data_IF_752866364147
#
_entry.id   IF_752866364147
#
_cell.length_a   1.000
_cell.length_b   1.000
_cell.length_c   1.000
_cell.angle_alpha   90.00
_cell.angle_beta   90.00
_cell.angle_gamma   90.00
#
_symmetry.space_group_name_H-M   'P 1'
#
loop_
_entity.id
_entity.type
_entity.pdbx_description
1 polymer ?
#
# COMPACT_ATOMS: atom_id res chain seq x y z
N UNK A 1 20.39 -7.11 -12.79
CA UNK A 1 18.93 -7.36 -12.50
C UNK A 1 18.60 -7.56 -11.40
N UNK A 2 17.74 -8.30 -10.78
CA UNK A 2 17.47 -9.35 -9.80
C UNK A 2 16.72 -10.20 -9.85
N UNK A 3 17.66 -11.45 -9.32
CA UNK A 3 17.31 -12.75 -9.51
C UNK A 3 15.79 -13.15 -9.56
N UNK A 4 15.41 -14.23 -10.73
CA UNK A 4 14.02 -14.16 -11.07
C UNK A 4 13.25 -14.57 -9.48
N UNK A 5 14.05 -15.89 -8.93
CA UNK A 5 13.50 -16.17 -7.29
C UNK A 5 13.47 -15.25 -6.19
N UNK A 6 14.29 -14.18 -6.52
CA UNK A 6 14.47 -13.02 -5.35
C UNK A 6 13.15 -12.41 -5.94
N UNK A 7 12.66 -11.77 -6.94
CA UNK A 7 11.60 -11.55 -7.12
C UNK A 7 10.09 -12.01 -7.07
N UNK A 8 10.22 -13.00 -6.89
CA UNK A 8 9.21 -13.76 -6.57
C UNK A 8 8.98 -13.89 -5.21
N UNK A 9 10.45 -13.76 -4.45
CA UNK A 9 9.72 -13.83 -2.89
C UNK A 9 8.99 -12.84 -2.68
N UNK A 10 9.63 -11.59 -3.43
CA UNK A 10 8.81 -10.12 -3.03
C UNK A 10 7.88 -10.09 -3.51
N UNK A 11 7.44 -10.51 -4.58
CA UNK A 11 5.86 -10.30 -5.28
C UNK A 11 4.67 -10.91 -4.52
N UNK A 12 5.50 -12.22 -4.12
CA UNK A 12 4.51 -13.10 -3.05
C UNK A 12 4.76 -13.80 -1.92
N UNK A 13 5.22 -12.90 -1.14
CA UNK A 13 5.87 -13.01 0.14
C UNK A 13 4.97 -13.85 0.99
N UNK A 14 5.87 -14.64 1.71
CA UNK A 14 5.26 -15.65 2.84
C UNK A 14 4.46 -14.93 3.68
N UNK A 15 4.00 -15.34 4.59
CA UNK A 15 2.98 -14.88 5.96
C UNK A 15 3.89 -14.83 6.90
N UNK A 16 4.74 -13.94 7.11
CA UNK A 16 5.66 -13.35 7.75
C UNK A 16 5.61 -12.85 9.18
N UNK A 17 4.44 -11.72 9.48
CA UNK A 17 4.13 -11.28 10.68
C UNK A 17 3.51 -12.36 11.67
N UNK A 18 3.25 -13.38 11.99
CA UNK A 18 2.99 -13.66 12.73
C UNK A 18 2.96 -15.38 13.06
N UNK A 19 3.98 -15.99 12.27
CA UNK A 19 4.39 -17.82 11.99
C UNK A 19 5.81 -17.81 13.06
N UNK A 20 5.91 -19.09 12.79
CA UNK A 20 6.79 -19.80 13.40
C UNK A 20 7.87 -19.57 12.16
N UNK A 21 8.57 -18.53 11.73
CA UNK A 21 9.73 -18.65 10.75
C UNK A 21 10.87 -18.11 11.33
N UNK A 22 12.19 -18.12 10.57
CA UNK A 22 13.39 -17.77 11.23
C UNK A 22 13.47 -16.19 11.17
N UNK A 23 14.13 -15.59 11.75
CA UNK A 23 14.07 -14.11 12.54
C UNK A 23 15.03 -13.90 10.81
N UNK A 24 15.55 -14.28 10.18
CA UNK A 24 16.23 -13.68 8.70
C UNK A 24 15.43 -13.61 7.63
N UNK A 25 14.50 -14.91 7.61
CA UNK A 25 13.27 -14.54 6.61
C UNK A 25 12.46 -13.47 7.12
N UNK A 26 12.38 -12.99 8.45
CA UNK A 26 11.02 -12.45 8.90
C UNK A 26 11.81 -10.73 8.38
N UNK A 27 13.05 -10.53 8.69
CA UNK A 27 13.74 -9.59 8.58
C UNK A 27 13.64 -8.87 7.32
N UNK A 28 14.05 -9.93 6.37
CA UNK A 28 14.02 -10.17 4.91
C UNK A 28 12.28 -9.48 4.26
N UNK A 29 11.37 -10.31 5.10
CA UNK A 29 10.36 -9.79 3.79
C UNK A 29 10.14 -8.62 4.82
N UNK A 30 10.18 -7.71 5.66
CA UNK A 30 10.48 -6.94 6.30
C UNK A 30 10.21 -5.56 6.00
N UNK A 31 11.84 -5.65 5.26
CA UNK A 31 13.03 -5.01 4.71
C UNK A 31 12.54 -4.77 3.20
N UNK A 32 11.96 -5.56 2.71
CA UNK A 32 11.00 -5.40 1.22
C UNK A 32 9.69 -5.09 1.27
N UNK A 33 8.96 -5.16 2.39
CA UNK A 33 7.66 -4.73 3.00
C UNK A 33 7.66 -3.11 3.08
N UNK A 34 8.73 -2.40 3.31
CA UNK A 34 8.93 -1.01 3.17
C UNK A 34 9.08 -0.31 1.63
N UNK A 35 9.51 -1.18 0.71
CA UNK A 35 9.17 -0.79 -0.57
C UNK A 35 8.41 -0.84 -1.73
N UNK A 36 7.59 -2.25 -0.83
CA UNK A 36 6.50 -2.81 -2.18
C UNK A 36 5.56 -4.09 -1.70
N UNK A 37 4.54 -3.47 -1.80
CA UNK A 37 2.95 -4.37 -2.04
C UNK A 37 3.35 -5.58 -2.31
N UNK A 38 2.18 -6.79 -1.19
CA UNK A 38 2.12 -8.20 -1.85
C UNK A 38 1.55 -8.56 -2.92
N UNK A 39 1.56 -8.86 -3.31
CA UNK A 39 0.55 -9.60 -4.22
C UNK A 39 -1.17 -10.12 -3.83
N UNK A 40 -1.86 -9.05 -4.33
CA UNK A 40 -3.39 -9.83 -3.85
C UNK A 40 -3.76 -10.82 -4.94
N UNK A 41 -4.49 -12.00 -4.27
CA UNK A 41 -5.42 -12.57 -5.00
C UNK A 41 -4.55 -14.00 -5.72
N UNK A 42 -5.10 -14.65 -6.67
CA UNK A 42 -4.63 -16.12 -6.76
C UNK A 42 -3.67 -16.23 -7.80
N UNK A 43 -2.73 -16.84 -7.74
CA UNK A 43 -1.18 -16.85 -8.08
C UNK A 43 -0.50 -18.39 -8.63
N UNK A 44 -0.41 -18.71 -9.73
CA UNK A 44 0.58 -19.00 -10.30
C UNK A 44 1.05 -18.77 -11.10
N UNK A 45 2.67 -18.67 -10.87
CA UNK A 45 3.46 -18.06 -12.11
C UNK A 45 4.56 -19.04 -12.38
N UNK A 46 5.08 -19.04 -13.84
CA UNK A 46 5.98 -19.69 -14.03
C UNK A 46 6.95 -18.64 -14.61
N UNK A 47 8.42 -18.78 -14.22
CA UNK A 47 9.32 -17.96 -14.98
C UNK A 47 10.49 -18.59 -15.42
N UNK A 48 11.47 -17.78 -16.36
CA UNK A 48 12.67 -18.71 -16.28
C UNK A 48 13.59 -17.27 -17.04
N UNK A 49 15.21 -17.10 -16.78
CA UNK A 49 16.00 -16.63 -17.65
C UNK A 49 16.73 -17.19 -18.95
N UNK A 50 16.38 -18.28 -19.07
CA UNK A 50 16.95 -19.53 -19.76
C UNK A 50 18.40 -20.02 -19.11
N UNK A 51 18.10 -20.02 -17.86
CA UNK A 51 19.38 -20.90 -17.44
C UNK A 51 18.35 -21.57 -16.20
N UNK A 52 17.37 -20.69 -15.28
CA UNK A 52 16.95 -21.25 -14.52
C UNK A 52 15.41 -21.53 -14.69
N UNK A 53 14.49 -21.95 -14.31
CA UNK A 53 13.25 -22.13 -14.35
C UNK A 53 12.48 -22.38 -13.23
N UNK A 54 11.39 -21.24 -12.94
CA UNK A 54 10.34 -22.40 -11.75
C UNK A 54 9.23 -21.72 -11.47
N UNK A 55 8.43 -22.42 -10.92
CA UNK A 55 7.10 -22.11 -10.56
C UNK A 55 6.85 -21.63 -9.09
N UNK A 56 6.25 -20.80 -9.24
CA UNK A 56 5.40 -20.84 -7.53
C UNK A 56 3.60 -20.54 -7.85
N UNK A 57 3.03 -20.98 -6.83
CA UNK A 57 2.08 -20.82 -6.00
C UNK A 57 1.89 -19.61 -4.82
N UNK A 58 0.40 -18.88 -5.12
CA UNK A 58 0.32 -18.32 -3.48
C UNK A 58 -0.22 -19.17 -2.60
N UNK A 59 -0.04 -18.35 -1.34
CA UNK A 59 -0.10 -19.14 -0.22
C UNK A 59 -1.59 -20.18 -0.05
N UNK A 60 -2.68 -19.67 -0.54
CA UNK A 60 -3.51 -20.67 -0.45
C UNK A 60 -3.40 -21.51 -1.75
N UNK A 61 -2.71 -21.40 -3.18
CA UNK A 61 -2.68 -22.59 -3.93
C UNK A 61 -4.05 -23.05 -4.18
N UNK A 62 -4.86 -21.95 -4.96
CA UNK A 62 -6.34 -22.26 -5.56
C UNK A 62 -6.27 -22.81 -6.78
N UNK A 63 -5.17 -22.36 -7.64
CA UNK A 63 -4.44 -22.57 -8.59
C UNK A 63 -3.74 -24.17 -9.00
N UNK A 64 -4.39 -25.36 -9.48
CA UNK A 64 -3.40 -26.46 -9.35
C UNK A 64 -2.38 -26.60 -10.04
N UNK A 65 -1.41 -27.17 -9.74
CA UNK A 65 0.06 -27.24 -10.88
C UNK A 65 0.97 -28.51 -9.64
N UNK A 66 0.95 -29.58 -10.76
CA UNK A 66 1.53 -30.88 -10.54
C UNK A 66 2.64 -30.83 -11.90
N UNK A 67 3.34 -31.21 -11.23
CA UNK A 67 4.76 -31.62 -11.97
C UNK A 67 5.15 -33.46 -11.65
N UNK A 68 6.01 -34.26 -12.79
CA UNK A 68 6.32 -35.12 -13.12
C UNK A 68 8.39 -35.01 -13.20
N UNK A 69 8.56 -36.13 -12.84
CA UNK A 69 10.18 -36.21 -12.94
C UNK A 69 10.37 -37.43 -13.58
N UNK A 70 11.05 -37.64 -14.77
CA UNK A 70 11.10 -38.68 -15.70
C UNK A 70 12.43 -38.87 -15.24
N UNK A 71 12.79 -39.97 -15.42
CA UNK A 71 13.95 -41.14 -15.92
C UNK A 71 14.82 -40.81 -16.74
N UNK A 72 14.94 -39.70 -17.40
CA UNK A 72 15.82 -38.77 -18.47
C UNK A 72 15.95 -37.23 -17.79
N UNK A 73 15.28 -37.13 -16.57
CA UNK A 73 15.54 -36.03 -16.25
C UNK A 73 14.89 -34.94 -16.33
N UNK A 74 13.48 -34.84 -17.35
CA UNK A 74 13.01 -34.49 -17.67
C UNK A 74 11.91 -33.71 -16.88
N UNK A 75 11.68 -32.59 -16.46
CA UNK A 75 10.54 -32.06 -15.40
C UNK A 75 9.58 -31.50 -16.57
N UNK A 76 8.33 -32.33 -16.31
CA UNK A 76 7.05 -31.22 -16.96
C UNK A 76 6.16 -31.11 -15.69
N UNK A 77 5.90 -29.53 -16.12
CA UNK A 77 4.86 -28.82 -15.02
C UNK A 77 3.20 -28.61 -15.85
N UNK A 78 2.35 -28.46 -15.12
CA UNK A 78 1.20 -28.19 -15.84
C UNK A 78 0.22 -27.94 -15.11
N UNK A 79 -1.02 -27.46 -15.33
CA UNK A 79 -2.19 -27.06 -14.26
C UNK A 79 -3.13 -28.43 -14.36
N UNK A 80 -3.24 -29.52 -15.19
CA UNK A 80 -3.94 -30.66 -15.20
C UNK A 80 -2.99 -31.75 -15.30
N UNK A 81 -3.34 -32.69 -15.10
CA UNK A 81 -2.88 -34.49 -15.19
C UNK A 81 -3.33 -34.86 -16.74
N UNK A 82 -2.28 -35.32 -17.74
CA UNK A 82 -2.41 -35.89 -18.98
C UNK A 82 -2.44 -34.85 -20.26
N UNK A 83 -1.69 -33.61 -19.89
CA UNK A 83 -1.32 -32.75 -20.85
C UNK A 83 -0.44 -33.18 -21.97
N UNK A 84 0.19 -34.26 -21.46
CA UNK A 84 1.23 -35.24 -22.51
C UNK A 84 1.17 -36.39 -22.47
N UNK A 85 0.58 -37.15 -23.83
CA UNK A 85 0.89 -38.65 -23.55
C UNK A 85 2.74 -38.89 -22.90
N UNK A 86 2.69 -39.52 -21.59
CA UNK A 86 3.81 -40.16 -21.25
C UNK A 86 3.67 -41.17 -20.19
N UNK A 87 4.34 -42.20 -20.77
CA UNK A 87 4.71 -43.56 -20.51
C UNK A 87 4.30 -43.83 -18.77
N UNK A 88 4.02 -44.16 -17.92
CA UNK A 88 3.98 -44.27 -16.68
C UNK A 88 5.20 -44.75 -15.74
N UNK A 89 5.89 -45.75 -16.73
CA UNK A 89 6.94 -46.23 -16.61
C UNK A 89 8.33 -45.66 -16.53
N UNK A 90 7.85 -44.45 -17.58
CA UNK A 90 8.99 -43.42 -17.25
C UNK A 90 9.33 -42.74 -16.24
N UNK A 91 8.20 -42.54 -15.62
CA UNK A 91 7.88 -41.42 -14.38
C UNK A 91 8.62 -41.81 -13.06
N UNK A 92 9.17 -41.28 -12.53
CA UNK A 92 10.38 -41.49 -11.81
C UNK A 92 9.52 -40.44 -10.47
N UNK A 93 9.02 -39.48 -10.35
CA UNK A 93 8.58 -38.50 -9.30
C UNK A 93 7.12 -38.31 -9.86
N UNK A 94 6.13 -38.34 -9.15
CA UNK A 94 4.83 -37.66 -9.25
C UNK A 94 4.72 -36.46 -7.82
N UNK A 95 4.17 -35.40 -8.25
CA UNK A 95 4.26 -34.65 -7.34
C UNK A 95 3.43 -33.47 -7.55
N UNK A 96 3.11 -32.19 -6.66
CA UNK A 96 2.39 -30.97 -6.89
C UNK A 96 3.29 -30.01 -6.42
N UNK A 97 3.37 -29.07 -6.90
CA UNK A 97 2.98 -27.49 -6.26
C UNK A 97 2.77 -27.40 -5.27
N UNK A 98 3.27 -27.26 -3.88
CA UNK A 98 2.66 -26.82 -2.52
C UNK A 98 2.07 -25.28 -2.52
N UNK A 99 1.18 -25.14 -2.31
CA UNK A 99 0.89 -23.49 -1.38
C UNK A 99 2.03 -22.94 -0.67
N UNK A 100 2.14 -21.71 -1.43
CA UNK A 100 3.45 -20.79 -0.86
C UNK A 100 4.75 -21.50 -1.21
N UNK A 101 5.47 -22.84 -2.20
CA UNK A 101 6.42 -23.33 -2.25
C UNK A 101 6.84 -22.77 -3.85
N UNK A 102 7.79 -22.84 -3.48
CA UNK A 102 8.41 -22.30 -5.15
C UNK A 102 9.44 -23.44 -5.32
N UNK A 103 9.22 -24.14 -6.96
CA UNK A 103 10.15 -25.44 -7.30
C UNK A 103 10.94 -24.72 -8.35
N UNK A 104 12.27 -24.44 -8.16
CA UNK A 104 13.19 -24.00 -8.56
C UNK A 104 13.96 -25.04 -9.41
N UNK A 105 14.51 -24.82 -10.42
CA UNK A 105 15.58 -25.71 -11.27
C UNK A 105 16.73 -24.97 -11.93
N UNK A 106 17.55 -25.59 -11.69
CA UNK A 106 18.49 -24.87 -11.75
C UNK A 106 19.42 -25.81 -13.84
N UNK A 107 18.78 -25.52 -14.60
CA UNK A 107 19.15 -26.13 -16.05
C UNK A 107 20.93 -26.34 -16.19
N UNK A 108 21.72 -25.67 -15.70
CA UNK A 108 23.33 -25.56 -16.39
C UNK A 108 23.76 -27.14 -15.08
N UNK A 109 22.99 -26.58 -13.88
CA UNK A 109 23.54 -27.76 -12.82
C UNK A 109 22.49 -28.74 -13.01
N UNK A 110 21.83 -28.96 -13.83
CA UNK A 110 21.09 -30.08 -13.71
C UNK A 110 20.42 -30.64 -12.10
N UNK A 111 19.87 -28.99 -11.67
CA UNK A 111 19.37 -29.84 -10.00
C UNK A 111 18.03 -29.06 -9.93
N UNK A 112 17.33 -29.95 -8.93
CA UNK A 112 16.34 -29.04 -8.09
C UNK A 112 16.85 -28.30 -6.77
N UNK A 113 16.37 -27.09 -6.70
CA UNK A 113 16.93 -26.62 -5.59
C UNK A 113 15.61 -26.34 -4.73
N UNK A 114 15.84 -26.86 -3.43
CA UNK A 114 14.40 -26.23 -2.67
C UNK A 114 14.40 -25.53 -2.03
N UNK A 115 12.76 -24.93 -1.78
CA UNK A 115 12.35 -23.89 -1.42
C UNK A 115 13.55 -23.40 -0.60
N UNK A 116 13.40 -23.84 0.83
CA UNK A 116 13.56 -23.50 1.95
C UNK A 116 15.31 -23.42 1.82
N UNK A 117 16.25 -23.30 1.16
CA UNK A 117 17.77 -23.24 0.90
C UNK A 117 17.41 -22.48 0.27
N UNK A 118 17.02 -22.05 -1.21
CA UNK A 118 16.95 -20.85 -2.29
C UNK A 118 16.57 -19.66 -1.32
N UNK A 119 14.69 -19.94 -0.49
CA UNK A 119 14.58 -18.43 0.11
C UNK A 119 15.40 -17.94 1.27
N UNK A 120 16.38 -19.15 2.40
CA UNK A 120 17.25 -19.07 3.15
C UNK A 120 18.31 -18.54 3.01
N UNK A 121 18.85 -18.53 1.36
CA UNK A 121 20.68 -18.27 0.94
C UNK A 121 19.65 -16.36 0.42
N UNK A 122 18.85 -16.49 0.37
CA UNK A 122 18.61 -14.84 -0.10
C UNK A 122 18.13 -13.98 1.20
N UNK A 123 17.54 -14.52 2.09
CA UNK A 123 17.16 -14.07 3.62
C UNK A 123 18.32 -13.46 4.48
N UNK A 124 19.26 -14.33 4.25
CA UNK A 124 21.34 -14.24 4.62
C UNK A 124 21.92 -13.35 4.14
N UNK A 125 21.79 -12.92 2.99
CA UNK A 125 22.42 -12.02 2.09
C UNK A 125 22.95 -11.03 2.56
N UNK A 126 22.04 -10.02 2.94
CA UNK A 126 22.39 -8.72 3.96
C UNK A 126 22.08 -9.23 5.17
N UNK A 127 22.53 -8.36 6.00
CA UNK A 127 21.88 -8.07 7.64
C UNK A 127 20.75 -7.06 7.64
N UNK A 128 19.32 -7.76 7.34
CA UNK A 128 18.35 -6.89 6.88
C UNK A 128 17.88 -6.81 8.25
N UNK A 129 18.39 -7.21 9.56
CA UNK A 129 17.39 -6.92 10.72
C UNK A 129 18.04 -5.91 11.20
N UNK A 130 19.49 -5.58 11.23
CA UNK A 130 20.21 -4.38 11.45
C UNK A 130 20.24 -3.31 10.77
N UNK A 131 19.59 -3.48 9.58
CA UNK A 131 19.24 -2.42 8.83
C UNK A 131 17.76 -1.80 9.06
N UNK A 132 16.90 -2.46 9.32
CA UNK A 132 15.57 -2.22 9.90
C UNK A 132 15.76 -1.05 11.13
N UNK A 133 16.45 -2.39 12.56
CA UNK A 133 16.94 -1.60 13.04
C UNK A 133 16.98 -0.32 13.37
N UNK A 134 18.58 -0.10 12.63
CA UNK A 134 18.81 1.28 12.32
C UNK A 134 18.23 2.56 11.64
N UNK A 135 17.87 2.07 10.50
CA UNK A 135 17.00 2.99 9.49
C UNK A 135 15.61 3.15 9.77
N UNK A 136 14.48 1.95 10.48
CA UNK A 136 12.95 2.24 10.23
C UNK A 136 12.81 2.54 11.60
N UNK A 137 11.78 4.11 11.35
CA UNK A 137 11.47 4.90 12.23
C UNK A 137 10.00 4.32 12.43
N UNK A 138 9.33 4.56 13.61
CA UNK A 138 7.62 4.08 14.16
C UNK A 138 7.54 5.40 14.44
N UNK A 139 5.92 5.52 14.02
CA UNK A 139 5.34 6.52 14.68
C UNK A 139 4.63 6.92 15.53
N UNK A 140 4.55 5.55 16.64
CA UNK A 140 5.15 5.38 17.82
C UNK A 140 5.79 6.23 18.71
N UNK A 141 7.01 6.18 18.09
CA UNK A 141 8.45 6.06 19.18
C UNK A 141 8.46 7.81 19.04
N UNK A 142 7.79 8.47 17.76
CA UNK A 142 8.05 10.19 17.79
C UNK A 142 8.04 10.78 18.84
N UNK A 143 8.59 11.82 19.16
CA UNK A 143 7.94 12.31 20.50
C UNK A 143 6.85 13.38 20.13
N UNK A 144 6.06 13.70 21.56
CA UNK A 144 4.74 13.57 21.36
C UNK A 144 4.52 15.25 21.46
N UNK A 145 3.23 16.10 20.92
CA UNK A 145 3.37 17.52 20.16
C UNK A 145 3.24 17.99 21.27
N UNK A 146 4.11 19.24 21.54
CA UNK A 146 3.68 20.34 22.50
C UNK A 146 2.44 20.94 22.67
N UNK A 147 1.68 20.70 21.92
CA UNK A 147 0.59 21.89 21.39
C UNK A 147 -0.64 20.64 21.75
N UNK A 148 -1.83 20.74 22.65
CA UNK A 148 -3.34 19.71 22.58
C UNK A 148 -3.83 20.38 21.34
N UNK A 149 -4.68 19.43 21.02
CA UNK A 149 -5.30 19.34 20.07
C UNK A 149 -6.70 20.07 20.20
N UNK A 150 -6.65 21.51 19.06
CA UNK A 150 -7.94 22.15 19.34
C UNK A 150 -9.27 21.65 19.42
N UNK A 151 -10.23 21.87 20.44
CA UNK A 151 -11.79 21.59 20.14
C UNK A 151 -12.49 22.82 19.71
N UNK A 152 -12.86 22.31 18.50
CA UNK A 152 -13.65 23.31 17.99
C UNK A 152 -15.27 23.34 18.68
N UNK A 153 -15.49 24.98 18.80
CA UNK A 153 -16.83 25.36 19.39
C UNK A 153 -18.15 24.57 18.66
N UNK A 154 -19.06 24.86 18.96
CA UNK A 154 -20.38 24.19 18.50
C UNK A 154 -20.76 24.62 16.92
N UNK A 155 -20.33 26.35 17.51
CA UNK A 155 -20.67 27.31 16.11
C UNK A 155 -19.47 26.82 14.85
N UNK A 156 -18.25 26.53 15.45
CA UNK A 156 -17.31 26.73 14.31
C UNK A 156 -17.51 25.12 13.82
N UNK A 157 -18.18 23.49 14.42
CA UNK A 157 -18.76 22.67 13.84
C UNK A 157 -19.76 22.81 12.79
N UNK A 158 -20.71 23.95 13.12
CA UNK A 158 -22.04 23.69 12.43
C UNK A 158 -21.57 24.53 10.94
N UNK A 159 -20.43 25.49 11.12
CA UNK A 159 -20.05 25.92 9.96
C UNK A 159 -19.37 24.85 9.10
N UNK A 160 -17.87 24.15 9.37
CA UNK A 160 -17.66 23.43 9.29
C UNK A 160 -18.75 22.36 8.48
N UNK A 161 -19.25 21.60 9.08
CA UNK A 161 -20.26 21.02 8.46
C UNK A 161 -20.72 21.43 6.99
N UNK A 162 -21.54 22.55 7.25
CA UNK A 162 -21.84 23.50 6.19
C UNK A 162 -20.66 23.21 4.80
N UNK A 163 -19.36 23.66 5.36
CA UNK A 163 -18.28 23.88 4.34
C UNK A 163 -18.11 22.86 3.55
N UNK A 164 -18.36 21.07 4.20
CA UNK A 164 -17.71 20.15 4.01
C UNK A 164 -19.27 19.27 3.74
N UNK A 165 -19.92 20.29 3.19
CA UNK A 165 -21.29 19.43 3.00
C UNK A 165 -21.62 18.55 3.81
N UNK A 166 -21.43 18.28 5.38
CA UNK A 166 -21.79 17.07 5.68
C UNK A 166 -23.45 17.27 6.43
N UNK A 167 -24.10 15.95 5.88
CA UNK A 167 -25.77 15.88 6.63
C UNK A 167 -26.01 15.09 7.73
N UNK A 168 -27.15 15.48 8.18
CA UNK A 168 -27.42 15.18 9.44
C UNK A 168 -27.48 13.22 9.42
N UNK A 169 -27.72 12.73 8.31
CA UNK A 169 -27.57 11.08 8.22
C UNK A 169 -25.57 11.11 8.27
N UNK A 170 -24.79 11.59 7.64
CA UNK A 170 -23.65 11.63 7.64
C UNK A 170 -22.93 11.62 9.23
N UNK A 171 -23.57 12.66 9.66
CA UNK A 171 -23.34 12.78 11.49
C UNK A 171 -24.07 11.49 12.10
N UNK A 172 -25.09 10.95 12.02
CA UNK A 172 -25.75 10.24 12.62
C UNK A 172 -25.29 8.51 12.43
N UNK A 173 -25.41 8.43 10.85
CA UNK A 173 -25.74 6.89 10.86
C UNK A 173 -24.05 6.21 10.25
N UNK A 174 -22.93 7.26 10.38
CA UNK A 174 -21.65 7.20 9.88
C UNK A 174 -20.61 7.72 11.33
N UNK A 175 -20.57 8.53 11.63
CA UNK A 175 -19.41 9.15 12.05
C UNK A 175 -20.02 8.93 13.61
N UNK A 176 -21.34 8.81 14.40
CA UNK A 176 -21.73 8.46 15.46
C UNK A 176 -21.14 7.12 15.77
N UNK A 177 -21.79 6.19 15.00
CA UNK A 177 -21.16 5.10 15.18
C UNK A 177 -19.67 4.15 14.99
N UNK A 178 -18.86 5.06 14.47
CA UNK A 178 -17.62 5.12 14.55
C UNK A 178 -17.20 5.80 15.72
N UNK A 179 -17.29 6.32 16.42
CA UNK A 179 -17.07 7.69 17.90
C UNK A 179 -17.17 6.37 18.54
N UNK A 180 -18.77 5.51 18.66
CA UNK A 180 -19.25 5.06 19.70
C UNK A 180 -18.62 3.76 20.02
N UNK A 181 -18.33 2.79 18.56
CA UNK A 181 -18.24 1.67 18.66
C UNK A 181 -16.76 1.36 18.05
N UNK A 182 -15.92 2.22 17.54
CA UNK A 182 -14.60 2.21 17.08
C UNK A 182 -14.77 1.10 15.94
N UNK A 183 -15.82 1.25 15.28
CA UNK A 183 -15.76 0.31 14.11
C UNK A 183 -16.71 1.30 12.81
N UNK A 184 -16.25 1.00 11.35
CA UNK A 184 -16.78 1.50 10.47
C UNK A 184 -18.90 0.85 10.39
N UNK A 185 -19.21 1.68 10.18
CA UNK A 185 -20.83 1.25 9.47
C UNK A 185 -20.85 0.67 8.35
N UNK A 186 -21.78 -0.56 8.52
CA UNK A 186 -22.23 -0.96 6.92
C UNK A 186 -22.25 0.57 5.96
N UNK A 187 -21.49 0.48 4.77
CA UNK A 187 -21.82 1.46 3.62
C UNK A 187 -21.55 0.96 2.16
N UNK A 188 -22.09 1.49 1.49
CA UNK A 188 -22.07 1.68 0.15
C UNK A 188 -21.08 1.89 -0.78
N UNK A 189 -20.13 1.03 -1.16
CA UNK A 189 -19.27 2.07 -2.11
C UNK A 189 -19.44 2.66 -3.48
N UNK A 190 -19.84 3.94 -3.25
CA UNK A 190 -19.79 4.85 -3.94
C UNK A 190 -21.96 4.82 -4.24
N UNK A 191 -22.46 5.44 -4.79
CA UNK A 191 -23.67 5.61 -4.99
C UNK A 191 -24.48 5.60 -6.29
N UNK A 192 -25.65 4.89 -6.65
CA UNK A 192 -26.13 4.59 -7.66
C UNK A 192 -27.47 5.87 -8.27
N UNK A 193 -27.35 6.29 -6.91
CA UNK A 193 -28.40 7.34 -7.07
C UNK A 193 -28.28 8.66 -8.15
N UNK A 194 -28.85 8.73 -9.16
CA UNK A 194 -28.93 9.94 -10.05
C UNK A 194 -28.74 11.18 -9.22
N UNK A 195 -27.90 11.99 -9.40
CA UNK A 195 -27.26 13.28 -9.02
C UNK A 195 -28.70 14.28 -9.18
N UNK A 196 -28.90 14.89 -8.17
CA UNK A 196 -29.91 15.99 -8.03
C UNK A 196 -29.51 17.22 -9.06
N UNK A 197 -29.65 17.03 -10.21
CA UNK A 197 -28.83 18.12 -11.21
C UNK A 197 -29.95 19.49 -11.07
N UNK A 198 -30.94 20.00 -9.98
CA UNK A 198 -31.60 20.91 -10.06
C UNK A 198 -31.09 21.71 -8.23
N UNK A 199 -30.42 20.55 -7.68
CA UNK A 199 -30.13 21.12 -6.60
C UNK A 199 -29.20 22.10 -6.22
N UNK A 200 -29.38 22.84 -5.16
CA UNK A 200 -28.28 23.96 -4.74
C UNK A 200 -27.51 23.73 -3.69
N UNK A 201 -27.91 22.59 -3.33
CA UNK A 201 -26.58 21.78 -2.33
C UNK A 201 -25.24 21.44 -3.41
N UNK A 202 -24.06 21.15 -2.83
CA UNK A 202 -23.08 21.32 -3.33
C UNK A 202 -22.51 19.57 -2.93
N UNK A 203 -22.81 18.10 -3.34
CA UNK A 203 -21.94 16.96 -2.82
C UNK A 203 -20.57 17.16 -3.04
N UNK A 204 -19.88 16.75 -1.96
CA UNK A 204 -18.43 16.68 -2.20
C UNK A 204 -18.29 15.86 -3.67
N UNK A 205 -17.19 15.39 -3.82
CA UNK A 205 -16.48 15.58 -5.53
C UNK A 205 -16.86 13.66 -5.23
N UNK A 206 -16.41 13.09 -4.45
CA UNK A 206 -16.85 11.79 -3.76
C UNK A 206 -18.04 10.89 -4.41
N UNK A 207 -19.14 12.23 -4.51
CA UNK A 207 -20.46 11.23 -4.56
C UNK A 207 -20.46 10.89 -6.28
N UNK A 208 -19.83 11.89 -7.22
CA UNK A 208 -19.58 11.25 -8.26
C UNK A 208 -19.08 10.65 -9.32
N UNK A 209 -18.47 9.77 -7.84
CA UNK A 209 -17.59 8.36 -8.23
C UNK A 209 -18.28 6.99 -7.45
N UNK A 210 -18.46 5.64 -8.48
CA UNK A 210 -19.09 4.58 -7.72
C UNK A 210 -17.94 3.53 -8.06
N UNK A 211 -18.20 2.62 -7.48
CA UNK A 211 -17.59 0.99 -7.32
C UNK A 211 -18.52 0.66 -8.88
N UNK A 212 -17.34 0.15 -10.03
CA UNK A 212 -18.15 -0.44 -11.21
C UNK A 212 -18.02 -1.54 -11.51
N UNK A 213 -16.90 -2.51 -10.78
CA UNK A 213 -16.91 -3.89 -10.80
C UNK A 213 -17.54 -4.76 -9.51
N UNK A 214 -18.48 -5.92 -9.70
CA UNK A 214 -18.88 -6.70 -8.94
C UNK A 214 -17.47 -6.87 -7.76
N UNK A 215 -17.52 -7.16 -6.52
CA UNK A 215 -16.29 -7.84 -5.44
C UNK A 215 -16.91 -8.75 -4.65
N UNK A 216 -15.97 -9.97 -4.76
CA UNK A 216 -16.46 -10.55 -3.91
C UNK A 216 -16.19 -10.30 -2.32
N UNK A 217 -17.17 -10.06 -1.58
CA UNK A 217 -17.67 -9.70 -0.19
C UNK A 217 -16.38 -10.51 1.18
N UNK A 218 -16.14 -11.42 0.83
CA UNK A 218 -15.65 -12.34 1.78
C UNK A 218 -14.28 -13.45 0.24
N UNK A 219 -13.33 -12.91 -0.44
CA UNK A 219 -12.47 -14.21 -0.93
C UNK A 219 -11.95 -14.97 0.07
N UNK A 220 -11.98 -15.91 -0.64
CA UNK A 220 -11.17 -17.21 -0.05
C UNK A 220 -10.03 -16.74 0.47
N UNK A 221 -9.57 -16.46 1.37
CA UNK A 221 -7.85 -15.59 2.13
C UNK A 221 -8.04 -16.96 3.53
N UNK A 222 -6.92 -17.31 3.62
CA UNK A 222 -6.56 -17.71 4.79
C UNK A 222 -6.15 -16.67 5.70
N UNK A 223 -6.62 -16.89 7.32
CA UNK A 223 -6.09 -16.06 8.21
C UNK A 223 -4.61 -15.50 8.12
N UNK A 224 -3.45 -16.38 7.93
CA UNK A 224 -2.23 -15.46 7.68
C UNK A 224 -1.74 -15.33 6.86
N UNK A 225 -2.16 -14.96 5.26
CA UNK A 225 -2.31 -14.51 4.64
C UNK A 225 -2.75 -13.19 4.61
N UNK A 226 -3.83 -13.13 5.22
CA UNK A 226 -4.96 -12.45 5.19
C UNK A 226 -4.19 -11.21 6.16
N UNK A 227 -3.12 -11.79 7.33
CA UNK A 227 -2.34 -10.12 7.61
C UNK A 227 -1.06 -10.03 6.77
N UNK A 228 -1.23 -10.30 6.07
CA UNK A 228 -0.20 -9.68 4.99
C UNK A 228 -0.76 -8.69 3.96
N UNK A 229 -2.00 -9.09 3.25
CA UNK A 229 -2.56 -8.82 2.74
C UNK A 229 -3.23 -7.98 3.03
N UNK A 230 -4.12 -7.59 3.95
CA UNK A 230 -5.35 -6.81 4.29
C UNK A 230 -4.30 -5.89 5.49
N UNK A 231 -3.36 -6.34 5.58
CA UNK A 231 -2.29 -5.68 6.23
C UNK A 231 -2.83 -3.70 6.31
N UNK A 232 -2.92 -2.95 7.21
CA UNK A 232 -3.07 -1.35 7.24
C UNK A 232 -1.20 -0.46 7.45
N UNK A 233 -0.81 -1.51 7.50
CA UNK A 233 1.03 -0.94 7.84
C UNK A 233 1.44 -0.18 6.71
N UNK A 234 1.66 1.38 6.64
CA UNK A 234 1.94 2.19 5.69
C UNK A 234 3.17 2.97 5.84
N UNK A 235 4.05 3.37 4.82
CA UNK A 235 5.50 3.29 5.12
C UNK A 235 5.59 4.88 4.54
N UNK A 236 6.10 5.88 5.26
CA UNK A 236 6.37 7.36 4.65
C UNK A 236 7.77 7.35 4.63
N UNK A 237 7.84 8.67 3.55
CA UNK A 237 9.26 8.67 3.29
C UNK A 237 9.93 8.58 1.31
N UNK A 238 10.82 8.44 1.55
CA UNK A 238 11.75 7.92 -0.06
C UNK A 238 11.98 7.04 0.08
N UNK A 239 11.05 6.65 -1.20
CA UNK A 239 11.60 4.76 -1.24
C UNK A 239 12.65 4.19 -1.90
N UNK A 240 13.12 3.50 -1.03
CA UNK A 240 14.39 3.01 -1.48
C UNK A 240 14.79 2.13 -3.14
N UNK A 241 15.84 2.16 -3.67
CA UNK A 241 15.50 1.15 -5.07
C UNK A 241 15.32 -0.05 -4.84
N UNK A 242 13.69 -0.70 -4.84
CA UNK A 242 14.31 -1.87 -5.19
C UNK A 242 14.78 -3.09 -5.58
N UNK A 243 15.76 -2.88 -7.14
CA UNK A 243 16.76 -3.39 -7.69
C UNK A 243 17.76 -3.68 -7.02
N UNK A 244 18.18 -2.92 -6.41
CA UNK A 244 19.86 -2.56 -5.64
C UNK A 244 19.29 -2.40 -3.76
N UNK A 245 19.49 -3.88 -3.62
CA UNK A 245 19.69 -4.12 -2.02
C UNK A 245 20.73 -2.80 -1.11
N UNK A 246 20.37 -1.69 -0.53
CA UNK A 246 21.05 -0.75 0.53
C UNK A 246 20.68 -0.75 1.71
N UNK A 247 21.50 -0.13 2.25
CA UNK A 247 20.90 -0.04 4.00
C UNK A 247 19.50 0.91 4.09
N UNK A 248 20.04 2.00 3.21
CA UNK A 248 19.39 2.91 3.46
C UNK A 248 17.86 2.83 2.94
N UNK A 249 17.33 1.56 1.96
CA UNK A 249 16.31 1.99 1.32
C UNK A 249 15.01 1.27 2.67
N UNK A 250 14.97 1.09 3.41
CA UNK A 250 14.47 1.21 4.63
C UNK A 250 14.16 2.85 5.55
N UNK A 251 15.01 3.19 5.21
CA UNK A 251 14.41 4.75 5.84
C UNK A 251 13.53 5.49 5.54
N UNK A 252 12.39 4.72 6.23
CA UNK A 252 11.03 5.18 6.14
C UNK A 252 10.08 5.05 7.48
N UNK A 253 8.97 6.14 7.54
CA UNK A 253 8.60 5.74 9.00
C UNK A 253 7.14 5.13 8.57
N UNK A 254 6.93 3.98 9.49
CA UNK A 254 5.64 3.15 9.62
C UNK A 254 5.06 3.90 10.92
N UNK A 255 3.45 3.49 9.61
CA UNK A 255 2.55 3.41 10.57
C UNK A 255 1.24 2.61 10.64
N UNK A 256 1.03 2.09 11.53
CA UNK A 256 0.23 1.20 11.64
C UNK A 256 -1.07 1.05 11.09
N UNK A 257 -1.42 2.16 10.73
CA UNK A 257 -3.13 2.26 10.43
C UNK A 257 -2.37 4.24 9.98
N UNK A 258 -3.75 3.71 8.03
CA UNK A 258 -3.57 4.80 7.26
C UNK A 258 -4.07 6.02 7.88
N UNK A 259 -5.28 6.19 8.99
CA UNK A 259 -6.19 6.81 9.62
C UNK A 259 -5.24 7.25 10.80
N UNK A 260 -5.33 8.46 10.40
CA UNK A 260 -4.38 9.27 11.95
C UNK A 260 -5.28 10.18 12.32
N UNK A 261 -5.41 10.56 14.12
CA UNK A 261 -5.67 11.42 14.82
C UNK A 261 -4.68 12.42 14.57
N UNK A 262 -4.98 13.36 15.12
CA UNK A 262 -5.09 14.75 15.44
C UNK A 262 -3.38 15.05 15.67
N UNK A 263 -3.17 13.86 17.00
CA UNK A 263 -2.19 13.61 17.56
C UNK A 263 -0.55 13.91 16.95
N UNK A 264 -1.20 12.53 16.13
CA UNK A 264 -0.09 11.73 15.07
C UNK A 264 0.19 12.46 13.63
N UNK A 265 -1.07 13.28 13.28
CA UNK A 265 -0.92 14.87 11.87
C UNK A 265 -0.10 15.89 12.74
N UNK A 266 0.09 16.03 14.16
CA UNK A 266 0.67 17.14 14.93
C UNK A 266 2.66 16.87 14.81
N UNK A 267 2.54 14.88 15.17
CA UNK A 267 3.70 14.78 15.49
C UNK A 267 4.18 14.33 13.74
N UNK A 268 3.66 14.40 12.57
CA UNK A 268 3.81 14.38 11.39
C UNK A 268 4.61 15.65 11.19
N UNK A 269 3.94 16.70 11.48
CA UNK A 269 4.17 18.02 10.77
C UNK A 269 5.42 18.93 11.44
N UNK A 270 5.75 18.21 12.54
CA UNK A 270 6.68 18.67 13.26
C UNK A 270 8.29 17.80 12.88
N UNK A 271 7.63 16.70 12.12
CA UNK A 271 8.88 16.02 11.72
C UNK A 271 9.64 16.45 10.82
N UNK A 272 11.15 16.79 11.92
CA UNK A 272 12.10 17.27 10.58
C UNK A 272 13.71 16.57 11.09
N UNK A 273 14.22 15.45 10.90
CA UNK A 273 15.11 15.27 11.56
C UNK A 273 15.93 14.29 10.29
N UNK A 274 17.05 13.64 10.23
CA UNK A 274 17.86 13.27 9.57
C UNK A 274 16.82 11.73 8.71
N UNK A 275 16.90 12.52 7.24
CA UNK A 275 16.62 11.43 6.21
C UNK A 275 14.76 11.86 5.92
N UNK A 276 14.11 12.92 7.23
CA UNK A 276 12.99 12.68 6.91
C UNK A 276 12.59 14.59 7.40
N UNK A 277 11.75 14.70 6.22
CA UNK A 277 11.30 16.37 6.11
C UNK A 277 9.74 16.53 5.39
N UNK A 278 9.18 17.10 6.62
CA UNK A 278 7.53 16.86 6.11
C UNK A 278 7.13 18.33 5.79
N UNK A 279 6.42 18.49 5.01
CA UNK A 279 5.95 19.93 4.89
C UNK A 279 4.55 20.01 4.86
N UNK A 280 3.53 20.73 5.36
CA UNK A 280 1.88 21.33 5.08
C UNK A 280 2.21 22.44 3.82
N UNK A 281 1.09 22.01 2.65
CA UNK A 281 0.70 22.54 1.93
C UNK A 281 -1.04 23.07 2.07
N UNK A 282 -0.78 23.99 2.12
CA UNK A 282 -2.24 24.33 1.87
C UNK A 282 -3.33 24.41 0.94
N UNK A 283 -4.46 23.55 0.89
CA UNK A 283 -5.22 23.63 0.00
C UNK A 283 -6.09 24.59 -0.47
N UNK A 284 -6.29 25.41 0.32
CA UNK A 284 -7.08 26.79 0.17
C UNK A 284 -6.59 27.92 -0.87
N UNK A 285 -7.49 28.41 -1.14
CA UNK A 285 -6.74 29.64 -2.38
C UNK A 285 -7.86 30.61 -2.32
N UNK A 286 -7.39 31.67 -2.48
CA UNK A 286 -8.84 33.20 -1.85
C UNK A 286 -9.97 33.38 -3.21
N UNK A 287 -11.09 33.36 -2.58
CA UNK A 287 -11.92 33.87 -3.50
C UNK A 287 -11.24 34.73 -4.85
N UNK A 288 -12.08 34.68 -6.00
CA UNK A 288 -11.46 35.34 -7.15
C UNK A 288 -10.11 34.88 -8.00
N UNK A 289 -9.80 33.65 -7.33
CA UNK A 289 -8.52 33.37 -8.60
C UNK A 289 -9.04 32.06 -8.92
N UNK A 290 -9.05 31.37 -9.80
CA UNK A 290 -9.91 30.43 -10.40
C UNK A 290 -9.30 29.04 -9.98
N UNK A 291 -9.84 27.77 -10.15
CA UNK A 291 -9.28 26.68 -9.54
C UNK A 291 -8.22 26.23 -10.42
N UNK A 292 -8.08 26.42 -11.81
CA UNK A 292 -7.14 26.40 -12.10
C UNK A 292 -5.90 26.87 -12.01
N UNK A 293 -5.80 28.36 -11.42
CA UNK A 293 -5.04 28.68 -11.65
C UNK A 293 -4.32 28.52 -9.57
N UNK A 294 -5.05 28.19 -8.96
CA UNK A 294 -5.09 27.53 -7.51
C UNK A 294 -4.12 25.39 -7.43
N UNK A 295 -4.75 24.87 -9.08
CA UNK A 295 -4.07 23.88 -8.97
C UNK A 295 -2.77 23.79 -9.55
N UNK A 296 -2.53 25.17 -10.24
CA UNK A 296 -0.75 25.50 -10.93
C UNK A 296 0.21 25.90 -9.85
N UNK A 297 -0.59 26.39 -8.74
CA UNK A 297 -0.23 27.24 -7.38
C UNK A 297 0.56 25.90 -6.79
N UNK A 298 -0.40 24.89 -6.68
CA UNK A 298 -0.20 23.98 -5.88
C UNK A 298 0.91 22.74 -6.20
N UNK A 299 0.65 23.12 -7.81
CA UNK A 299 2.11 22.10 -8.41
C UNK A 299 3.64 22.74 -7.93
N UNK A 300 3.47 24.33 -8.07
CA UNK A 300 4.66 24.96 -7.91
C UNK A 300 5.01 24.95 -6.37
N UNK A 301 4.10 25.04 -5.43
CA UNK A 301 4.44 24.49 -3.96
C UNK A 301 5.13 23.36 -3.66
N UNK A 302 4.40 22.30 -4.40
CA UNK A 302 4.62 20.62 -4.59
C UNK A 302 6.48 20.83 -5.18
N UNK A 303 6.69 21.64 -6.13
CA UNK A 303 8.06 21.52 -7.21
C UNK A 303 8.98 22.40 -6.13
N UNK A 304 8.85 23.36 -5.51
CA UNK A 304 9.58 23.86 -4.35
C UNK A 304 9.42 23.03 -2.88
N UNK A 305 9.14 22.08 -2.57
CA UNK A 305 9.04 21.55 -1.84
C UNK A 305 9.90 20.64 -1.66
N UNK A 306 9.61 19.22 -2.57
CA UNK A 306 11.04 18.53 -3.29
C UNK A 306 12.50 19.41 -3.44
N UNK A 307 12.85 20.53 -4.19
CA UNK A 307 13.88 21.08 -4.29
C UNK A 307 14.49 21.71 -3.07
N UNK A 308 13.59 21.74 -1.99
CA UNK A 308 14.22 22.13 -0.62
C UNK A 308 14.40 20.35 0.26
N UNK A 309 14.01 19.37 -0.02
CA UNK A 309 14.57 18.00 0.53
C UNK A 309 13.34 17.36 1.07
N UNK A 310 11.93 18.28 0.86
CA UNK A 310 11.03 17.15 1.57
C UNK A 310 10.58 16.20 1.41
N UNK A 311 10.56 15.09 2.07
CA UNK A 311 9.74 13.98 1.82
C UNK A 311 8.81 12.93 2.58
N UNK A 312 7.68 14.19 2.37
CA UNK A 312 6.78 13.73 3.05
C UNK A 312 5.96 14.81 2.97
N UNK A 313 5.31 15.01 2.24
CA UNK A 313 4.12 15.58 1.67
C UNK A 313 2.65 16.13 2.58
N UNK A 314 1.84 17.27 3.38
CA UNK A 314 0.81 16.72 4.11
C UNK A 314 0.38 18.35 3.53
N UNK A 315 -1.12 17.49 2.61
CA UNK A 315 -1.96 18.39 1.94
C UNK A 315 -2.92 18.76 3.11
N UNK A 316 -3.51 20.12 3.38
CA UNK A 316 -4.06 20.19 4.29
C UNK A 316 -5.42 21.56 3.94
N UNK A 317 -6.49 21.18 4.46
CA UNK A 317 -7.89 22.46 3.93
C UNK A 317 -7.68 23.03 5.42
N UNK A 318 -6.96 22.71 6.16
CA UNK A 318 -7.50 23.15 7.83
C UNK A 318 -6.88 24.99 7.56
N UNK A 319 -7.92 25.36 8.40
CA UNK A 319 -8.22 26.91 8.45
C UNK A 319 -9.19 27.99 6.97
N UNK A 320 -9.75 26.98 7.10
CA UNK A 320 -10.88 27.85 5.77
C UNK A 320 -11.32 28.67 6.72
N UNK A 321 -11.88 29.62 5.82
CA UNK A 321 -12.38 31.31 6.24
C UNK A 321 -13.44 31.47 5.09
N UNK A 322 -13.76 32.94 5.46
CA UNK A 322 -14.89 33.27 4.96
C UNK A 322 -13.91 33.84 3.39
N UNK A 323 -12.69 34.08 3.27
CA UNK A 323 -11.83 34.83 2.34
C UNK A 323 -11.55 33.84 1.30
N UNK A 324 -11.30 32.37 1.83
CA UNK A 324 -10.92 30.91 1.34
C UNK A 324 -11.94 30.01 0.52
N UNK A 325 -11.65 29.39 -0.15
CA UNK A 325 -11.54 28.30 -1.10
C UNK A 325 -11.69 26.81 -0.90
N UNK A 326 -11.47 26.08 -0.75
CA UNK A 326 -11.09 24.73 -0.57
C UNK A 326 -10.90 24.03 -2.44
N UNK A 327 -9.39 23.75 -2.67
CA UNK A 327 -9.74 22.69 -3.56
C UNK A 327 -9.81 21.48 -2.80
N UNK A 328 -11.08 20.52 -3.78
CA UNK A 328 -11.69 19.30 -3.13
C UNK A 328 -10.62 18.19 -3.27
N UNK A 329 -10.81 17.84 -1.70
CA UNK A 329 -8.95 17.05 -1.79
C UNK A 329 -9.35 15.65 -2.19
N UNK A 330 -10.36 14.98 -3.09
CA UNK A 330 -9.80 14.11 -4.04
C UNK A 330 -9.35 14.32 -5.38
N UNK A 331 -9.62 15.24 -5.89
CA UNK A 331 -8.98 16.33 -7.14
C UNK A 331 -7.89 16.97 -6.61
N UNK A 332 -7.28 17.35 -5.60
CA UNK A 332 -5.81 17.34 -5.48
C UNK A 332 -4.67 16.79 -4.92
N UNK A 333 -5.42 15.41 -4.40
CA UNK A 333 -4.57 13.92 -4.42
C UNK A 333 -4.23 13.64 -5.48
N UNK A 334 -5.17 13.50 -6.64
CA UNK A 334 -4.93 12.85 -7.96
C UNK A 334 -4.53 13.51 -8.92
N UNK A 335 -4.35 15.06 -8.75
CA UNK A 335 -3.78 15.95 -9.30
C UNK A 335 -2.13 16.50 -9.48
N UNK A 336 -1.91 16.34 -7.60
CA UNK A 336 -0.64 15.93 -7.63
C UNK A 336 0.20 14.18 -7.62
N UNK A 337 -0.81 13.52 -7.26
CA UNK A 337 -0.20 12.18 -7.60
C UNK A 337 -0.33 12.07 -9.14
N UNK A 338 -0.52 12.59 -10.48
CA UNK A 338 -0.42 12.62 -11.30
C UNK A 338 1.33 13.47 -11.40
N UNK A 339 0.87 14.79 -11.04
CA UNK A 339 2.15 15.78 -11.26
C UNK A 339 3.63 14.66 -10.87
N UNK A 340 3.67 13.60 -9.46
CA UNK A 340 4.53 13.30 -9.12
C UNK A 340 5.26 12.22 -9.87
N UNK A 341 4.00 11.56 -10.19
CA UNK A 341 4.24 10.32 -11.62
C UNK A 341 4.89 10.91 -13.19
N UNK A 342 4.18 11.89 -13.92
CA UNK A 342 4.94 12.89 -14.62
C UNK A 342 6.58 13.67 -14.33
N UNK A 343 6.50 14.02 -13.19
CA UNK A 343 7.70 14.00 -13.04
C UNK A 343 8.72 13.37 -12.29
N UNK A 344 8.50 12.00 -12.40
CA UNK A 344 9.76 11.09 -11.85
C UNK A 344 9.87 11.27 -10.45
N UNK A 345 8.54 11.94 -9.61
CA UNK A 345 8.74 11.85 -8.41
C UNK A 345 8.54 10.94 -6.99
N UNK A 346 6.94 10.25 -7.59
CA UNK A 346 6.05 9.45 -7.41
C UNK A 346 6.93 8.71 -5.81
N UNK A 347 8.10 8.26 -6.40
CA UNK A 347 8.59 7.08 -4.53
C UNK A 347 9.47 7.75 -4.00
N UNK A 348 9.63 9.27 -4.08
CA UNK A 348 10.28 10.20 -3.35
C UNK A 348 9.36 10.68 -2.24
N UNK A 349 8.07 11.06 -2.67
CA UNK A 349 7.20 12.06 -2.03
C UNK A 349 6.05 11.20 -1.55
N UNK A 350 5.44 10.67 -0.56
CA UNK A 350 4.25 10.42 -0.07
C UNK A 350 3.28 11.52 0.01
N UNK A 351 2.19 11.52 0.09
CA UNK A 351 1.38 12.13 0.64
C UNK A 351 0.20 11.84 1.63
N UNK A 352 0.36 12.49 2.44
CA UNK A 352 -0.56 12.62 3.34
C UNK A 352 -1.67 13.44 3.65
N UNK A 353 -3.17 13.39 3.70
CA UNK A 353 -4.12 14.40 3.63
C UNK A 353 -4.82 14.25 4.93
N UNK A 354 -4.62 15.95 5.33
CA UNK A 354 -5.74 16.38 6.47
C UNK A 354 -6.74 16.92 6.01
N UNK A 355 -7.70 16.72 5.90
CA UNK A 355 -9.08 17.22 5.61
C UNK A 355 -10.43 16.62 6.11
N UNK A 356 -11.26 17.52 5.70
CA UNK A 356 -12.54 17.48 6.69
C UNK A 356 -13.31 16.83 5.41
N UNK A 357 -13.10 16.58 3.95
CA UNK A 357 -13.84 15.94 3.14
C UNK A 357 -14.24 13.84 3.42
N UNK A 358 -13.53 13.62 3.16
CA UNK A 358 -13.24 12.05 3.52
C UNK A 358 -14.05 11.53 4.82
N UNK A 359 -15.12 10.67 4.81
CA UNK A 359 -15.92 9.74 6.19
C UNK A 359 -15.87 8.35 6.30
N UNK A 360 -15.89 7.71 5.10
CA UNK A 360 -15.66 6.05 5.06
C UNK A 360 -14.55 5.83 4.37
N UNK A 361 -14.50 4.36 3.91
CA UNK A 361 -13.59 3.57 3.34
C UNK A 361 -13.83 3.81 2.11
N UNK A 362 -15.04 4.39 1.38
CA UNK A 362 -14.65 4.24 -0.46
C UNK A 362 -13.66 5.51 -0.57
N UNK A 363 -14.15 6.61 0.25
CA UNK A 363 -13.64 8.09 0.06
C UNK A 363 -12.14 8.11 0.69
#
# INVERSE_FOLDING_TARGET
GMPLEKAMMLMIPEPWKNTAMSQEKKDFYHYYATMMEPWDGPAAILFSDGISMGATLDRNGLRPSRYYILDDQTLILSSEVGVLDIDESHIVKKSRLQPGKMLLVDTQKQQLIEDDICKMSYAKEHPYGEWLDYYLLHLKDLPAPDKKSHIHSQSDRDILYKIFSYTYEDVKDMILPMAKNGVEPTASMGTDIPLAMLSQKHPTLFHYFQQQFAQVTNPPIDSLREEVVVDTTVYLGSNGNLLQDQSDNCQVLEINNPILDSRDMDKLKQLNCDGFHSQVISLLYYKGISLTEALDQLFLDCDKAYRQGVNILILSDKGVDDNHLVIPSLLAVSAIESHLVKTKRKTAMPIVLESGEPRDVHQ
#
